data_IF_086920329461
#
_entry.id   IF_086920329461
#
_cell.length_a   1.000
_cell.length_b   1.000
_cell.length_c   1.000
_cell.angle_alpha   90.00
_cell.angle_beta   90.00
_cell.angle_gamma   90.00
#
_symmetry.space_group_name_H-M   'P 1'
#
loop_
_entity.id
_entity.type
_entity.pdbx_description
1 polymer ?
#
# COMPACT_ATOMS: atom_id res chain seq x y z
N UNK A 1 7.99 5.58 12.74
CA UNK A 1 8.66 3.90 12.08
C UNK A 1 8.00 3.77 11.12
N UNK A 2 8.08 2.94 10.34
CA UNK A 2 7.05 2.09 9.43
C UNK A 2 7.50 0.57 9.41
N UNK A 3 5.91 -0.20 9.07
CA UNK A 3 6.24 -2.01 9.40
C UNK A 3 6.08 -2.32 7.69
N UNK A 4 7.04 -2.95 7.78
CA UNK A 4 7.05 -3.53 6.19
C UNK A 4 7.20 -5.05 6.83
N UNK A 5 6.17 -6.19 5.88
CA UNK A 5 6.14 -7.50 6.69
C UNK A 5 7.22 -7.88 5.09
N UNK A 6 6.64 -9.77 5.50
CA UNK A 6 7.46 -10.84 4.89
C UNK A 6 7.07 -10.55 3.34
N UNK A 7 7.75 -11.31 2.66
CA UNK A 7 7.57 -11.13 1.23
C UNK A 7 6.77 -10.25 0.71
N UNK A 8 7.18 -8.43 1.59
CA UNK A 8 6.53 -7.56 0.46
C UNK A 8 7.41 -7.13 -0.98
N UNK A 9 6.19 -7.10 -1.89
CA UNK A 9 7.01 -6.96 -2.98
C UNK A 9 6.71 -5.41 -3.57
N UNK A 10 7.57 -4.61 -3.42
CA UNK A 10 7.43 -2.99 -3.66
C UNK A 10 7.72 -2.61 -5.00
N UNK A 11 7.33 -1.99 -6.06
CA UNK A 11 7.74 -1.31 -7.12
C UNK A 11 8.66 -0.57 -7.16
N UNK A 12 8.77 -0.08 -8.36
CA UNK A 12 9.59 1.06 -9.07
C UNK A 12 9.39 2.29 -8.55
N UNK A 13 9.53 2.97 -7.96
CA UNK A 13 8.93 4.70 -7.46
C UNK A 13 7.95 4.09 -6.66
N UNK A 14 7.90 3.43 -5.91
CA UNK A 14 7.25 3.71 -4.62
C UNK A 14 7.27 5.06 -3.77
N UNK A 15 6.31 5.20 -3.10
CA UNK A 15 6.79 6.21 -2.01
C UNK A 15 5.58 6.09 -1.13
N UNK A 16 6.15 5.61 0.13
CA UNK A 16 5.40 5.29 1.61
C UNK A 16 5.94 6.57 2.64
N UNK A 17 5.14 6.90 3.34
CA UNK A 17 4.88 7.56 3.70
C UNK A 17 5.27 7.72 5.69
N UNK A 18 5.11 8.48 6.26
CA UNK A 18 5.06 7.65 7.88
C UNK A 18 4.39 6.89 8.74
N UNK A 19 4.60 5.73 9.62
CA UNK A 19 3.74 5.47 10.33
C UNK A 19 2.27 4.51 10.10
N UNK A 20 3.14 4.00 8.55
CA UNK A 20 2.58 2.96 7.60
C UNK A 20 2.60 1.55 8.26
N UNK A 21 1.31 0.74 7.93
CA UNK A 21 1.84 -0.78 8.63
C UNK A 21 1.29 -1.41 6.89
N UNK A 22 2.91 -2.18 6.54
CA UNK A 22 2.34 -2.99 5.36
C UNK A 22 2.35 -4.86 5.94
N UNK A 23 1.16 -4.99 5.77
CA UNK A 23 1.25 -6.94 6.18
C UNK A 23 2.05 -7.73 4.95
N UNK A 24 2.21 -8.96 5.97
CA UNK A 24 3.15 -9.99 4.95
C UNK A 24 2.25 -10.38 3.45
N UNK A 25 3.28 -11.01 2.13
CA UNK A 25 2.90 -11.05 1.18
C UNK A 25 2.20 -9.97 0.45
N UNK A 26 1.96 -8.85 0.51
CA UNK A 26 1.44 -7.67 -0.16
C UNK A 26 2.16 -7.50 -1.24
N UNK A 27 1.80 -6.99 -2.03
CA UNK A 27 2.19 -6.77 -3.55
C UNK A 27 1.71 -5.08 -4.09
N UNK A 28 2.59 -3.94 -4.03
CA UNK A 28 2.47 -2.98 -4.16
C UNK A 28 3.26 -2.29 -5.80
N UNK A 29 2.49 -2.19 -6.88
CA UNK A 29 2.82 -1.48 -8.52
C UNK A 29 3.66 -0.87 -8.02
N UNK A 30 4.23 -0.27 -9.55
CA UNK A 30 4.96 0.64 -9.70
C UNK A 30 4.53 2.07 -9.25
N UNK A 31 5.10 3.05 -8.87
CA UNK A 31 4.94 4.81 -9.06
C UNK A 31 3.72 4.91 -8.06
N UNK A 32 2.99 3.90 -7.10
CA UNK A 32 2.08 3.83 -6.13
C UNK A 32 2.51 4.44 -4.98
N UNK A 33 1.74 5.34 -4.47
CA UNK A 33 1.82 6.39 -3.28
C UNK A 33 0.94 6.22 -2.39
N UNK A 34 1.50 5.47 -1.06
CA UNK A 34 0.92 5.26 0.14
C UNK A 34 0.82 6.33 1.62
N UNK A 35 -0.27 6.94 1.84
CA UNK A 35 0.10 8.32 2.48
C UNK A 35 0.14 7.64 4.27
N UNK A 36 0.64 8.61 4.74
CA UNK A 36 0.94 8.46 6.56
C UNK A 36 -0.54 7.81 7.33
N UNK A 37 -0.33 7.10 8.37
CA UNK A 37 -1.13 5.96 9.36
C UNK A 37 -1.70 5.19 8.52
N UNK A 38 -1.44 4.77 7.12
CA UNK A 38 -2.23 3.76 6.18
C UNK A 38 -1.85 2.26 6.62
N UNK A 39 -3.09 1.62 6.97
CA UNK A 39 -2.93 -0.01 7.54
C UNK A 39 -2.96 -0.51 6.05
N UNK A 40 -2.19 -1.33 5.49
CA UNK A 40 -2.29 -2.39 4.68
C UNK A 40 -2.42 -3.80 5.09
N UNK A 41 -3.16 -4.36 5.22
CA UNK A 41 -3.26 -5.96 5.96
C UNK A 41 -2.31 -6.99 4.96
N UNK A 42 -2.25 -8.17 5.25
CA UNK A 42 -1.87 -9.35 4.73
C UNK A 42 -2.25 -9.74 3.52
N UNK A 43 -1.75 -10.16 2.35
CA UNK A 43 -2.25 -10.53 0.98
C UNK A 43 -2.99 -9.69 0.36
N UNK A 44 -2.66 -8.03 0.47
CA UNK A 44 -2.86 -7.06 -0.47
C UNK A 44 -2.59 -7.27 -1.86
N UNK A 45 -3.19 -6.97 -2.99
CA UNK A 45 -2.78 -6.37 -4.53
C UNK A 45 -2.91 -4.88 -4.36
N UNK A 46 -1.72 -3.71 -4.66
CA UNK A 46 -2.18 -2.96 -5.04
C UNK A 46 -1.58 -2.42 -6.50
N UNK A 47 -2.18 -1.92 -7.80
CA UNK A 47 -1.97 -1.62 -8.76
C UNK A 47 -0.67 -1.15 -8.25
N UNK A 48 -0.49 0.01 -10.05
CA UNK A 48 0.45 0.66 -10.50
C UNK A 48 -0.30 2.07 -10.35
N UNK A 49 0.65 3.31 -9.71
CA UNK A 49 0.14 4.43 -9.84
C UNK A 49 -1.07 4.62 -9.09
N UNK A 50 -1.42 4.04 -7.91
CA UNK A 50 -2.18 3.97 -7.42
C UNK A 50 -1.99 5.21 -6.36
N UNK A 51 -2.72 5.73 -5.58
CA UNK A 51 -2.74 6.95 -5.14
C UNK A 51 -3.85 6.61 -3.36
N UNK A 52 -3.39 6.30 -2.40
CA UNK A 52 -3.89 5.87 -1.10
C UNK A 52 -3.52 7.02 -0.14
N UNK A 53 -4.22 7.77 0.38
CA UNK A 53 -4.68 8.71 0.98
C UNK A 53 -4.49 8.21 2.66
N UNK A 54 -3.67 9.10 3.31
CA UNK A 54 -3.22 8.60 4.92
C UNK A 54 -4.78 8.54 5.74
N UNK A 55 -4.39 7.58 6.74
CA UNK A 55 -5.40 6.84 7.76
C UNK A 55 -6.21 5.63 6.94
N UNK A 56 -6.28 5.67 5.99
CA UNK A 56 -7.12 4.78 5.03
C UNK A 56 -6.61 3.13 6.05
N UNK A 57 -7.92 2.37 5.81
CA UNK A 57 -7.95 0.75 5.76
C UNK A 57 -7.74 -0.12 4.92
N UNK A 58 -6.69 -0.83 4.62
CA UNK A 58 -7.24 -1.53 3.46
C UNK A 58 -7.03 -2.99 3.87
N UNK A 59 -8.07 -4.17 3.77
CA UNK A 59 -8.66 -5.16 4.28
C UNK A 59 -8.05 -6.35 3.99
N UNK A 60 -7.34 -7.28 4.68
CA UNK A 60 -6.58 -8.32 3.88
C UNK A 60 -7.06 -9.10 2.66
N UNK A 61 -6.58 -9.81 1.66
CA UNK A 61 -6.84 -10.10 -0.01
C UNK A 61 -7.65 -9.17 -0.31
N UNK A 62 -7.49 -7.61 0.07
CA UNK A 62 -7.90 -6.42 -1.20
C UNK A 62 -7.21 -6.49 -2.65
N UNK A 63 -8.12 -6.41 -3.58
CA UNK A 63 -7.01 -5.90 -5.00
C UNK A 63 -7.71 -4.37 -5.20
N UNK A 64 -6.69 -3.68 -5.45
CA UNK A 64 -6.88 -2.10 -5.81
C UNK A 64 -6.50 -2.35 -7.33
N UNK A 65 -6.61 -2.24 -8.20
CA UNK A 65 -6.27 -1.91 -10.03
C UNK A 65 -5.47 -1.00 -9.92
N UNK A 66 -5.00 -0.80 -11.36
CA UNK A 66 -4.10 0.43 -11.29
C UNK A 66 -4.84 1.23 -11.59
N UNK A 67 -4.06 2.72 -11.39
CA UNK A 67 -4.65 4.21 -11.56
C UNK A 67 -5.71 4.24 -10.35
N UNK A 68 -5.97 3.68 -9.52
CA UNK A 68 -7.14 3.96 -8.17
C UNK A 68 -6.62 5.02 -7.24
N UNK A 69 -7.35 6.18 -6.87
CA UNK A 69 -7.46 6.93 -6.16
C UNK A 69 -8.51 6.68 -4.79
N UNK A 70 -7.99 6.29 -3.64
CA UNK A 70 -8.38 6.37 -2.55
C UNK A 70 -8.27 7.71 -1.63
N UNK A 71 -9.09 8.79 -1.59
CA UNK A 71 -9.64 9.52 -0.96
C UNK A 71 -8.94 9.29 0.46
N UNK A 72 -9.46 10.72 1.81
CA UNK A 72 -9.51 10.73 2.85
C UNK A 72 -11.37 10.13 2.13
#
# INVERSE_FOLDING_TARGET
MRHIGRNVRIGRGVKIWHFTYIGDNTEIGDETKIGSLVHIDYNVKIGRRCKIEGMAYIPPLTVIEDDVFIGP
#
